data_IF_356189603619
#
_entry.id   IF_356189603619
#
_cell.length_a   1.000
_cell.length_b   1.000
_cell.length_c   1.000
_cell.angle_alpha   90.00
_cell.angle_beta   90.00
_cell.angle_gamma   90.00
#
_symmetry.space_group_name_H-M   'P 1'
#
loop_
_entity.id
_entity.type
_entity.pdbx_description
1 polymer ?
#
# COMPACT_ATOMS: atom_id res chain seq x y z
N UNK A 1 34.71 -29.14 5.78
CA UNK A 1 33.97 -28.20 6.46
C UNK A 1 33.55 -27.69 5.68
N UNK A 2 34.18 -27.09 4.32
CA UNK A 2 33.70 -26.50 3.50
C UNK A 2 32.14 -26.76 2.66
N UNK A 3 31.63 -28.32 2.95
CA UNK A 3 30.49 -28.95 2.57
C UNK A 3 29.42 -28.17 3.58
N UNK A 4 29.70 -28.66 4.59
CA UNK A 4 28.90 -28.72 5.45
C UNK A 4 28.13 -27.04 5.49
N UNK A 5 29.26 -26.23 5.58
CA UNK A 5 28.89 -24.16 5.09
C UNK A 5 28.00 -24.12 4.39
N UNK A 6 28.57 -24.74 3.34
CA UNK A 6 27.25 -24.56 1.98
C UNK A 6 26.32 -25.22 2.34
N UNK A 7 26.08 -26.07 2.56
CA UNK A 7 24.72 -26.70 2.55
C UNK A 7 24.05 -25.98 4.10
N UNK A 8 24.92 -25.79 5.15
CA UNK A 8 23.95 -24.60 5.92
C UNK A 8 24.07 -23.24 5.58
N UNK A 9 24.44 -22.99 4.73
CA UNK A 9 23.95 -21.25 3.59
C UNK A 9 22.26 -21.63 2.74
N UNK A 10 22.54 -22.76 2.05
CA UNK A 10 21.61 -23.09 1.30
C UNK A 10 20.45 -23.77 2.31
N UNK A 11 20.87 -24.18 3.30
CA UNK A 11 19.13 -24.31 3.69
C UNK A 11 18.91 -23.09 4.94
N UNK A 12 19.61 -21.95 5.56
CA UNK A 12 19.63 -21.00 5.53
C UNK A 12 18.69 -20.10 4.85
N UNK A 13 18.81 -20.52 3.32
CA UNK A 13 18.55 -19.58 2.28
C UNK A 13 17.12 -19.92 2.24
N UNK A 14 17.08 -21.25 2.14
CA UNK A 14 15.97 -21.90 1.95
C UNK A 14 14.23 -21.56 2.70
N UNK A 15 14.98 -21.61 4.18
CA UNK A 15 14.49 -21.32 5.17
C UNK A 15 13.76 -19.79 5.53
N UNK A 16 14.59 -18.68 4.36
CA UNK A 16 14.30 -17.10 4.05
C UNK A 16 13.44 -17.37 3.35
N UNK A 17 13.12 -18.02 2.11
CA UNK A 17 12.06 -18.25 1.23
C UNK A 17 10.68 -18.99 1.62
N UNK A 18 11.27 -19.74 2.69
CA UNK A 18 9.86 -20.13 3.19
C UNK A 18 8.97 -19.70 3.88
N UNK A 19 9.22 -18.11 4.77
CA UNK A 19 8.07 -17.64 5.43
C UNK A 19 7.05 -16.90 4.25
N UNK A 20 6.03 -17.75 4.76
CA UNK A 20 4.81 -16.76 4.10
C UNK A 20 4.42 -15.44 4.44
N UNK A 21 4.87 -14.43 3.63
CA UNK A 21 4.24 -13.25 4.13
C UNK A 21 3.14 -12.91 3.96
N UNK A 22 1.68 -13.11 4.92
CA UNK A 22 0.68 -13.13 4.50
C UNK A 22 -0.24 -11.14 4.21
N UNK A 23 0.58 -10.66 3.21
CA UNK A 23 0.19 -9.78 2.94
C UNK A 23 -1.85 -9.53 2.71
N UNK A 24 -2.69 -8.62 2.84
CA UNK A 24 -3.47 -8.48 2.16
C UNK A 24 -3.62 -8.44 0.95
N UNK A 25 -4.62 -9.11 0.43
CA UNK A 25 -5.09 -8.62 -0.97
C UNK A 25 -5.49 -7.20 -1.33
N UNK A 26 -4.68 -6.28 -2.08
CA UNK A 26 -5.13 -4.98 -3.14
C UNK A 26 -6.82 -5.05 -3.13
N UNK A 27 -7.47 -4.00 -2.68
CA UNK A 27 -8.54 -4.04 -2.96
C UNK A 27 -8.52 -2.42 -3.77
N UNK A 28 -9.77 -2.66 -4.49
CA UNK A 28 -9.96 -1.34 -4.78
C UNK A 28 -11.37 -1.47 -5.22
N UNK A 29 -12.17 -0.21 -4.07
CA UNK A 29 -13.51 0.41 -3.97
C UNK A 29 -14.03 1.13 -5.20
N UNK A 30 -14.92 0.56 -5.59
CA UNK A 30 -15.83 1.78 -6.48
C UNK A 30 -17.07 2.54 -5.69
N UNK A 31 -16.65 4.09 -5.98
CA UNK A 31 -17.47 4.53 -5.33
C UNK A 31 -18.14 5.10 -7.19
N UNK A 32 -19.60 5.06 -6.80
CA UNK A 32 -19.63 5.90 -8.46
C UNK A 32 -20.65 6.87 -7.87
N UNK A 33 -20.29 8.13 -8.67
CA UNK A 33 -21.66 9.40 -8.31
C UNK A 33 -22.35 9.71 -9.50
N UNK A 34 -23.65 9.52 -9.44
CA UNK A 34 -24.59 9.93 -10.39
C UNK A 34 -25.01 11.19 -10.31
N UNK A 35 -26.58 11.08 -10.55
CA UNK A 35 -27.27 12.18 -10.70
C UNK A 35 -28.10 12.26 -8.79
N UNK A 36 -28.06 11.41 -8.55
CA UNK A 36 -28.18 11.22 -7.05
C UNK A 36 -27.49 11.43 -5.79
N UNK A 37 -26.86 11.85 -6.06
CA UNK A 37 -25.11 11.86 -5.77
C UNK A 37 -23.71 10.41 -5.72
N UNK A 38 -23.08 10.65 -4.53
CA UNK A 38 -22.12 9.28 -4.84
C UNK A 38 -22.74 8.07 -3.99
N UNK A 39 -22.23 6.61 -4.42
CA UNK A 39 -22.75 5.37 -3.90
C UNK A 39 -21.89 4.61 -3.65
N UNK A 40 -21.72 4.63 -2.63
CA UNK A 40 -21.73 5.03 -1.29
C UNK A 40 -20.98 6.35 -1.24
N UNK A 41 -22.11 7.33 -0.15
CA UNK A 41 -21.55 8.58 -0.37
C UNK A 41 -20.29 7.93 1.09
N UNK A 42 -20.42 7.28 1.82
CA UNK A 42 -19.19 6.69 2.98
C UNK A 42 -18.84 5.68 2.34
N UNK A 43 -17.56 5.13 2.32
CA UNK A 43 -17.23 3.69 2.06
C UNK A 43 -17.07 3.08 3.56
N UNK A 44 -17.78 1.89 3.18
CA UNK A 44 -17.52 0.89 4.70
C UNK A 44 -16.36 0.76 5.35
N UNK A 45 -16.41 1.07 6.52
CA UNK A 45 -15.01 1.26 7.43
C UNK A 45 -14.05 0.10 7.19
N UNK A 46 -14.69 -1.27 7.23
CA UNK A 46 -14.07 -2.64 6.86
C UNK A 46 -13.45 -3.04 5.65
N UNK A 47 -13.97 -2.06 4.62
CA UNK A 47 -14.09 -2.11 3.25
C UNK A 47 -12.25 -1.80 2.77
N UNK A 48 -11.62 -1.01 3.49
CA UNK A 48 -10.20 -1.01 3.10
C UNK A 48 -9.33 -0.73 4.33
N UNK A 49 -7.94 -1.09 3.52
CA UNK A 49 -6.46 -1.15 4.24
C UNK A 49 -5.42 -0.28 3.67
N UNK A 50 -4.46 0.15 4.17
CA UNK A 50 -3.37 0.40 4.10
C UNK A 50 -2.75 -0.36 2.45
N UNK A 51 -2.83 0.76 1.24
CA UNK A 51 -2.63 -0.07 0.20
C UNK A 51 -3.13 -0.13 -0.94
N UNK A 52 -4.63 -0.32 -0.57
CA UNK A 52 -5.86 -0.06 -1.28
C UNK A 52 -6.51 1.24 -1.65
N UNK A 53 -6.87 1.12 -3.27
CA UNK A 53 -7.36 1.81 -3.96
C UNK A 53 -8.91 2.76 -3.89
N UNK A 54 -9.33 3.54 -3.85
CA UNK A 54 -10.76 4.21 -4.15
C UNK A 54 -10.75 4.07 -5.53
N UNK A 55 -11.56 3.80 -6.22
CA UNK A 55 -11.69 5.02 -7.48
C UNK A 55 -13.50 5.59 -7.26
N UNK A 56 -13.43 6.96 -7.95
CA UNK A 56 -14.26 7.57 -7.91
C UNK A 56 -14.81 7.64 -9.56
N UNK A 57 -15.77 7.14 -9.84
CA UNK A 57 -16.56 7.15 -11.24
C UNK A 57 -17.92 8.01 -11.44
N UNK A 58 -17.18 9.04 -12.38
CA UNK A 58 -18.24 10.05 -12.94
C UNK A 58 -19.21 9.29 -13.96
N UNK A 59 -20.41 9.25 -13.57
CA UNK A 59 -21.71 8.69 -14.02
C UNK A 59 -23.02 9.74 -13.93
N UNK A 60 -22.78 10.91 -13.56
CA UNK A 60 -24.20 11.94 -14.19
C UNK A 60 -24.06 12.33 -15.42
N UNK A 61 -24.59 12.22 -16.29
CA UNK A 61 -25.15 12.31 -17.45
C UNK A 61 -26.18 13.59 -17.12
N UNK A 62 -26.65 14.47 -16.21
CA UNK A 62 -27.34 15.17 -16.47
C UNK A 62 -26.44 16.92 -16.85
N UNK A 63 -27.47 17.20 -17.84
CA UNK A 63 -26.61 18.87 -18.25
C UNK A 63 -25.21 19.06 -18.42
N UNK A 64 -24.82 17.79 -18.71
CA UNK A 64 -22.96 18.19 -19.28
C UNK A 64 -22.50 18.78 -17.74
N UNK A 65 -22.75 17.33 -16.82
CA UNK A 65 -22.18 17.70 -15.51
C UNK A 65 -20.51 17.25 -15.68
N UNK A 66 -20.10 17.95 -14.92
CA UNK A 66 -18.45 17.29 -14.50
C UNK A 66 -18.03 17.20 -13.00
N UNK A 67 -17.23 16.42 -12.27
CA UNK A 67 -16.80 16.66 -10.92
C UNK A 67 -15.62 16.57 -10.83
N UNK A 68 -15.56 16.94 -9.56
CA UNK A 68 -13.99 17.07 -9.17
C UNK A 68 -14.01 16.65 -7.74
N UNK A 69 -13.33 15.47 -7.21
CA UNK A 69 -13.32 15.38 -5.82
C UNK A 69 -12.00 15.53 -5.25
N UNK A 70 -12.03 16.06 -4.42
CA UNK A 70 -11.16 16.09 -3.03
C UNK A 70 -11.22 15.22 -2.16
N UNK A 71 -9.79 14.71 -1.43
CA UNK A 71 -10.15 13.40 -0.42
C UNK A 71 -8.84 14.81 0.71
N UNK A 72 -9.44 14.82 2.21
CA UNK A 72 -8.78 15.68 3.19
C UNK A 72 -8.48 15.19 4.39
N UNK A 73 -7.34 14.89 5.05
CA UNK A 73 -7.20 14.01 6.18
C UNK A 73 -5.78 15.00 6.91
N UNK A 74 -5.97 15.48 8.07
CA UNK A 74 -5.15 15.72 9.60
C UNK A 74 -3.99 16.85 7.86
N UNK A 75 -4.48 18.01 6.88
CA UNK A 75 -3.48 18.60 6.15
C UNK A 75 -3.40 17.72 5.26
N UNK A 76 -2.92 16.52 5.06
CA UNK A 76 -2.86 16.22 3.49
C UNK A 76 -4.09 16.20 2.93
N UNK A 77 -3.86 16.57 1.43
CA UNK A 77 -4.81 16.22 0.49
C UNK A 77 -4.30 15.60 -0.83
N UNK A 78 -5.53 15.58 -1.59
CA UNK A 78 -5.75 14.94 -3.20
C UNK A 78 -7.03 15.36 -3.99
N UNK A 79 -6.96 15.86 -5.18
CA UNK A 79 -7.85 16.38 -5.77
C UNK A 79 -7.15 15.71 -6.98
N UNK A 80 -8.95 15.34 -7.25
CA UNK A 80 -8.76 14.65 -8.94
C UNK A 80 -8.97 15.74 -10.38
N UNK A 81 -8.49 15.34 -11.19
CA UNK A 81 -8.93 16.57 -12.56
C UNK A 81 -10.33 16.37 -12.96
N UNK A 82 -10.93 17.30 -13.57
CA UNK A 82 -12.03 17.39 -14.00
C UNK A 82 -12.58 15.90 -14.79
N UNK A 83 -13.01 15.27 -13.97
CA UNK A 83 -13.78 14.49 -14.57
C UNK A 83 -15.74 14.25 -15.22
N UNK A 84 -15.82 13.81 -16.26
CA UNK A 84 -16.94 14.37 -17.10
C UNK A 84 -17.23 12.82 -17.34
N UNK A 85 -18.87 12.51 -17.95
CA UNK A 85 -19.62 11.02 -17.85
C UNK A 85 -18.76 10.38 -18.64
N UNK A 86 -18.70 10.60 -19.57
CA UNK A 86 -18.04 9.61 -20.76
C UNK A 86 -17.18 10.26 -21.38
N UNK A 87 -16.05 9.67 -21.93
CA UNK A 87 -15.06 10.28 -23.30
C UNK A 87 -15.11 9.72 -24.77
N UNK A 88 -15.30 10.74 -25.42
CA UNK A 88 -15.06 10.36 -26.74
C UNK A 88 -14.32 9.31 -27.34
N UNK A 89 -14.51 8.27 -28.04
CA UNK A 89 -13.64 7.40 -28.46
C UNK A 89 -13.73 7.79 -29.99
N UNK A 90 -11.90 7.63 -30.38
CA UNK A 90 -12.42 7.51 -32.37
C UNK A 90 -12.81 6.36 -32.79
N UNK A 91 -13.04 6.43 -34.26
CA UNK A 91 -12.79 5.12 -35.05
C UNK A 91 -12.63 3.90 -34.58
N UNK A 92 -10.96 4.04 -34.15
CA UNK A 92 -10.43 3.23 -33.54
C UNK A 92 -10.60 2.60 -32.63
N UNK A 93 -11.58 2.87 -31.59
CA UNK A 93 -11.80 2.82 -29.99
C UNK A 93 -10.57 2.91 -29.63
N UNK A 94 -9.59 4.34 -29.75
CA UNK A 94 -9.09 5.00 -29.39
C UNK A 94 -9.41 6.43 -28.54
N UNK A 95 -8.97 7.24 -27.10
CA UNK A 95 -9.63 8.13 -26.72
C UNK A 95 -9.49 9.34 -27.81
N UNK A 96 -10.40 10.35 -28.29
CA UNK A 96 -10.13 11.43 -29.38
C UNK A 96 -9.52 12.18 -28.10
N UNK A 97 -9.63 12.60 -26.70
CA UNK A 97 -8.87 13.54 -25.98
C UNK A 97 -8.25 12.65 -24.96
N UNK A 98 -6.81 12.33 -24.96
CA UNK A 98 -6.07 11.34 -24.02
C UNK A 98 -5.95 12.27 -22.65
N UNK A 99 -6.66 13.59 -22.52
CA UNK A 99 -6.40 14.21 -21.04
C UNK A 99 -7.67 13.58 -20.41
N UNK A 100 -8.92 13.56 -20.99
CA UNK A 100 -10.75 13.57 -21.01
C UNK A 100 -10.29 12.24 -19.59
N UNK A 101 -10.52 12.38 -18.34
CA UNK A 101 -10.81 11.26 -17.53
C UNK A 101 -12.71 11.38 -16.95
N UNK A 102 -12.99 10.46 -16.99
CA UNK A 102 -14.02 10.01 -16.44
C UNK A 102 -14.24 8.92 -14.96
N UNK A 103 -13.02 8.86 -14.21
CA UNK A 103 -12.84 8.35 -12.97
C UNK A 103 -11.44 8.96 -12.46
N UNK A 104 -11.44 8.82 -10.95
CA UNK A 104 -10.06 8.90 -10.37
C UNK A 104 -9.93 7.82 -9.76
N UNK A 105 -8.88 7.50 -9.76
CA UNK A 105 -8.23 6.81 -8.66
C UNK A 105 -6.83 6.81 -7.44
N UNK A 106 -7.36 6.85 -6.16
CA UNK A 106 -6.37 7.30 -5.10
C UNK A 106 -5.56 6.08 -4.42
N UNK A 107 -4.32 5.89 -4.06
CA UNK A 107 -4.23 4.85 -3.51
C UNK A 107 -3.84 5.41 -2.40
N UNK A 108 -4.21 4.77 -1.50
CA UNK A 108 -3.89 4.53 0.44
C UNK A 108 -2.50 4.41 0.47
N UNK A 109 -1.37 4.82 0.22
CA UNK A 109 -0.39 4.55 0.71
C UNK A 109 0.55 4.78 2.29
N UNK A 110 1.00 3.58 2.60
CA UNK A 110 1.97 3.61 3.83
C UNK A 110 1.10 4.36 5.32
N UNK A 111 1.66 3.64 6.15
CA UNK A 111 0.87 4.27 7.34
C UNK A 111 0.08 5.78 8.05
N UNK A 112 0.74 6.57 6.96
CA UNK A 112 -0.19 7.87 7.44
C UNK A 112 -1.32 8.04 6.64
N UNK A 113 -1.35 7.06 6.00
CA UNK A 113 -2.82 6.75 5.15
C UNK A 113 -3.58 6.44 6.18
N UNK A 114 -3.58 5.84 7.47
CA UNK A 114 -4.53 5.18 8.32
C UNK A 114 -5.18 6.08 9.12
N UNK A 115 -6.81 5.84 9.05
CA UNK A 115 -7.82 6.51 9.82
C UNK A 115 -9.35 7.14 8.86
N UNK A 116 -9.53 7.90 9.12
CA UNK A 116 -10.57 8.84 8.10
C UNK A 116 -10.18 9.77 7.62
N UNK A 117 -10.44 9.76 6.05
CA UNK A 117 -10.79 10.81 5.00
C UNK A 117 -12.05 11.35 4.72
N UNK A 118 -11.93 12.48 4.55
CA UNK A 118 -13.31 13.70 4.10
C UNK A 118 -13.21 13.39 2.83
N UNK A 119 -14.39 13.06 1.96
CA UNK A 119 -14.45 13.61 0.56
C UNK A 119 -15.37 14.57 0.43
N UNK A 120 -14.93 15.42 -0.51
CA UNK A 120 -15.61 16.18 -1.33
C UNK A 120 -16.32 15.89 -2.41
N UNK A 121 -16.89 16.07 -2.86
CA UNK A 121 -17.46 15.82 -4.65
C UNK A 121 -18.58 17.41 -5.03
N UNK A 122 -17.49 17.80 -5.74
CA UNK A 122 -17.95 19.23 -6.48
C UNK A 122 -18.50 19.03 -7.64
N UNK A 123 -19.54 19.26 -8.16
CA UNK A 123 -20.55 18.99 -9.05
C UNK A 123 -20.56 20.38 -9.80
N UNK A 124 -19.98 20.10 -11.21
CA UNK A 124 -19.79 21.60 -11.61
C UNK A 124 -20.49 21.53 -12.94
N UNK A 125 -21.95 22.15 -13.54
CA UNK A 125 -22.37 22.53 -14.83
C UNK A 125 -22.01 23.27 -15.73
N UNK A 126 -21.24 23.66 -16.98
CA UNK A 126 -20.66 24.29 -17.84
C UNK A 126 -19.60 25.08 -16.95
N UNK A 127 -18.86 23.99 -15.90
CA UNK A 127 -17.41 24.70 -15.24
C UNK A 127 -17.66 25.54 -13.95
N UNK A 128 -18.90 26.16 -13.43
CA UNK A 128 -19.45 26.74 -12.28
C UNK A 128 -20.17 25.42 -11.51
N UNK A 129 -19.35 25.60 -10.48
CA UNK A 129 -20.29 24.63 -9.65
C UNK A 129 -21.12 24.39 -9.19
N UNK A 130 -22.02 24.01 -8.76
CA UNK A 130 -23.99 23.48 -9.07
C UNK A 130 -23.94 22.89 -7.49
N UNK A 131 -23.23 21.97 -7.29
CA UNK A 131 -23.27 21.37 -6.37
C UNK A 131 -22.27 20.97 -5.28
N UNK A 132 -22.06 20.86 -4.12
CA UNK A 132 -21.00 20.11 -3.24
C UNK A 132 -21.59 19.15 -2.18
N UNK A 133 -21.30 17.71 -2.37
CA UNK A 133 -21.91 16.29 -1.97
C UNK A 133 -20.54 16.11 -0.33
N UNK A 134 -20.84 15.61 0.34
CA UNK A 134 -19.79 15.13 1.32
C UNK A 134 -20.07 13.67 1.44
N UNK A 135 -18.94 13.12 1.69
CA UNK A 135 -18.89 11.53 2.29
C UNK A 135 -17.28 11.49 3.33
N UNK A 136 -16.83 10.29 2.81
CA UNK A 136 -15.74 9.89 3.76
C UNK A 136 -15.40 7.93 3.47
N UNK A 137 -14.10 8.51 3.76
CA UNK A 137 -13.31 6.93 3.85
C UNK A 137 -12.07 6.02 4.59
N UNK A 138 -12.44 5.42 5.85
CA UNK A 138 -11.65 4.74 6.52
C UNK A 138 -10.94 3.54 6.08
N UNK A 139 -9.48 4.13 5.91
CA UNK A 139 -8.35 2.98 5.80
C UNK A 139 -7.50 2.37 7.43
N UNK A 140 -7.76 1.16 7.10
CA UNK A 140 -7.78 0.45 8.90
C UNK A 140 -5.97 -0.42 8.22
N UNK A 141 -5.55 -0.39 9.23
CA UNK A 141 -3.99 -0.75 9.03
C UNK A 141 -4.11 -2.53 8.49
N UNK A 142 -3.25 -2.69 8.42
CA UNK A 142 -3.05 -4.34 7.01
C UNK A 142 -2.34 -5.06 8.22
N UNK A 143 -3.31 -5.69 9.39
CA UNK A 143 -2.36 -6.19 10.47
C UNK A 143 -1.97 -7.64 9.93
N UNK A 144 -0.90 -8.20 10.14
CA UNK A 144 -0.37 -9.31 10.26
C UNK A 144 -0.45 -10.33 10.91
N UNK A 145 -1.07 -11.14 11.17
CA UNK A 145 -1.05 -12.02 12.60
C UNK A 145 0.41 -13.10 11.81
N UNK A 146 1.43 -12.84 12.49
CA UNK A 146 2.64 -13.72 12.53
C UNK A 146 2.58 -15.19 12.71
N UNK A 147 1.89 -15.98 11.98
CA UNK A 147 1.42 -17.58 11.82
C UNK A 147 2.60 -18.27 13.22
N UNK A 148 2.66 -17.95 13.95
CA UNK A 148 3.24 -18.62 15.35
C UNK A 148 2.62 -17.90 16.82
N UNK A 149 1.75 -18.94 17.57
CA UNK A 149 1.66 -18.93 18.72
C UNK A 149 0.32 -17.92 19.33
N UNK A 150 -0.91 -18.59 19.42
CA UNK A 150 -1.64 -19.10 20.58
C UNK A 150 -0.88 -18.83 21.73
N UNK A 151 -1.26 -17.83 21.89
CA UNK A 151 -0.96 -17.64 23.86
C UNK A 151 -2.57 -16.82 23.77
N UNK A 152 -3.73 -17.19 24.34
CA UNK A 152 -4.72 -16.88 24.81
C UNK A 152 -4.39 -16.26 26.60
N UNK A 153 -4.61 -14.85 26.64
CA UNK A 153 -4.07 -13.82 27.77
C UNK A 153 -5.82 -12.68 27.87
N UNK A 154 -6.68 -13.49 28.21
CA UNK A 154 -7.57 -12.65 28.12
C UNK A 154 -7.33 -11.26 29.47
N UNK A 155 -7.80 -10.04 28.57
CA UNK A 155 -8.22 -9.14 30.01
C UNK A 155 -7.08 -8.57 30.72
N UNK A 156 -6.53 -7.53 30.56
CA UNK A 156 -6.18 -6.52 31.99
C UNK A 156 -5.80 -5.05 31.32
N UNK A 157 -6.52 -4.26 32.07
CA UNK A 157 -6.17 -3.03 32.08
C UNK A 157 -5.16 -2.22 31.79
N UNK A 158 -4.96 -1.16 31.60
CA UNK A 158 -4.06 -0.32 31.11
C UNK A 158 -3.79 0.33 32.67
N UNK A 159 -2.45 -0.18 32.78
CA UNK A 159 -1.44 0.86 33.79
C UNK A 159 -0.35 1.61 33.12
N UNK A 160 -0.50 3.01 32.75
CA UNK A 160 0.70 3.67 32.49
C UNK A 160 1.73 3.12 33.59
N UNK A 161 2.73 2.55 32.80
CA UNK A 161 4.22 3.21 33.96
C UNK A 161 5.53 3.84 32.71
N UNK A 162 5.36 5.17 32.35
CA UNK A 162 6.69 5.79 31.59
C UNK A 162 7.48 5.59 32.60
N UNK A 163 8.97 5.02 32.26
CA UNK A 163 10.55 5.61 32.12
C UNK A 163 11.36 4.42 31.80
N UNK A 164 11.85 5.02 30.41
CA UNK A 164 13.52 4.85 30.77
C UNK A 164 14.39 3.91 30.40
N UNK A 165 14.11 2.74 28.95
CA UNK A 165 15.79 2.74 28.89
C UNK A 165 15.68 2.34 27.14
N UNK A 166 16.99 3.23 26.34
CA UNK A 166 16.83 2.83 24.76
C UNK A 166 16.92 1.94 24.09
N UNK A 167 16.49 1.90 22.80
CA UNK A 167 16.21 0.56 22.12
C UNK A 167 17.64 -0.10 22.14
N UNK A 168 18.33 -1.15 22.32
CA UNK A 168 19.76 -1.93 22.61
C UNK A 168 19.34 -2.75 21.24
N UNK A 169 18.08 -3.49 21.10
CA UNK A 169 17.70 -4.66 20.10
C UNK A 169 17.98 -4.58 18.73
N UNK A 170 17.47 -3.24 17.96
CA UNK A 170 17.96 -2.42 16.90
C UNK A 170 18.77 -2.36 16.89
N UNK A 171 20.08 -1.73 17.28
CA UNK A 171 21.34 -1.59 17.66
C UNK A 171 22.52 -3.01 17.10
N UNK A 172 21.81 -3.78 18.42
CA UNK A 172 22.65 -5.22 18.33
C UNK A 172 22.41 -5.83 16.82
N UNK A 173 20.85 -5.94 16.45
CA UNK A 173 20.42 -6.50 14.76
C UNK A 173 21.15 -5.76 13.97
N UNK A 174 21.49 -4.56 13.66
CA UNK A 174 22.25 -3.95 12.48
C UNK A 174 23.94 -4.33 13.02
N UNK A 175 24.18 -4.23 14.08
CA UNK A 175 25.81 -4.84 14.11
C UNK A 175 26.08 -6.34 13.57
N UNK A 176 24.92 -7.20 13.86
CA UNK A 176 24.75 -8.52 13.47
C UNK A 176 25.11 -8.51 12.19
N UNK A 177 23.99 -8.14 11.39
CA UNK A 177 24.31 -7.95 9.56
C UNK A 177 25.19 -7.20 9.42
N UNK A 178 25.75 -6.67 9.28
CA UNK A 178 27.12 -6.01 9.09
C UNK A 178 28.41 -6.75 9.16
N UNK A 179 28.19 -7.38 10.18
CA UNK A 179 30.14 -8.40 10.09
C UNK A 179 29.12 -9.89 9.26
N UNK A 180 28.33 -10.11 9.58
CA UNK A 180 27.66 -11.24 8.62
C UNK A 180 27.86 -10.97 6.96
N UNK A 181 27.54 -9.59 6.22
CA UNK A 181 27.59 -9.21 5.06
C UNK A 181 29.28 -9.36 4.28
N UNK A 182 30.47 -8.66 5.87
CA UNK A 182 32.11 -9.02 5.51
C UNK A 182 32.24 -10.19 5.06
N UNK A 183 32.03 -10.72 6.40
CA UNK A 183 32.17 -12.37 6.01
C UNK A 183 32.44 -13.32 5.15
N UNK A 184 30.69 -12.88 4.36
CA UNK A 184 30.53 -14.08 3.00
C UNK A 184 30.97 -13.53 1.81
N UNK A 185 31.46 -11.60 1.63
CA UNK A 185 32.67 -10.88 1.00
C UNK A 185 34.00 -11.65 1.13
N UNK A 186 34.27 -12.12 2.30
CA UNK A 186 36.04 -12.48 2.61
C UNK A 186 35.95 -13.96 1.93
N UNK A 187 34.90 -14.84 2.43
CA UNK A 187 34.94 -16.16 1.78
C UNK A 187 34.91 -16.50 0.00
N UNK A 188 34.05 -16.01 -0.45
CA UNK A 188 34.06 -15.63 -1.90
C UNK A 188 35.08 -14.92 -2.82
N UNK A 189 36.13 -14.22 -1.83
CA UNK A 189 37.56 -13.67 -2.24
C UNK A 189 38.43 -14.92 -2.36
N UNK A 190 38.30 -16.19 -1.95
CA UNK A 190 39.74 -17.05 -2.14
C UNK A 190 40.40 -17.32 -3.54
N UNK A 191 41.41 -17.14 -3.57
CA UNK A 191 41.78 -17.57 -5.13
C UNK A 191 41.49 -19.64 -5.34
N UNK A 192 41.25 -19.64 -6.09
CA UNK A 192 41.81 -20.50 -6.98
C UNK A 192 42.75 -21.71 -6.56
N UNK A 193 42.91 -22.49 -5.63
CA UNK A 193 44.54 -23.34 -5.97
C UNK A 193 44.69 -24.44 -6.93
N UNK A 194 45.62 -24.04 -7.96
CA UNK A 194 46.17 -24.51 -9.27
C UNK A 194 46.54 -25.77 -8.60
N UNK A 195 46.39 -27.29 -8.61
CA UNK A 195 47.04 -28.29 -8.76
C UNK A 195 47.68 -28.73 -10.07
N UNK A 196 49.13 -28.71 -9.45
CA UNK A 196 50.25 -29.41 -10.12
C UNK A 196 49.80 -30.58 -10.30
N UNK A 197 50.16 -31.13 -11.29
CA UNK A 197 50.67 -33.13 -11.79
C UNK A 197 52.05 -32.52 -12.13
N UNK A 198 52.76 -33.47 -11.40
CA UNK A 198 54.02 -33.80 -11.28
C UNK A 198 53.84 -35.88 -11.71
N UNK A 199 54.71 -35.47 -12.49
CA UNK A 199 54.99 -37.46 -13.18
C UNK A 199 55.55 -37.70 -12.53
N UNK A 200 55.72 -39.17 -11.89
CA UNK A 200 56.52 -40.39 -12.50
C UNK A 200 56.25 -41.52 -12.33
#
# INVERSE_FOLDING_TARGET
>A
MEENMRSLAMAIGLLLLAAPVAAHELVIYTVIVNDEGPQPADVPENALKVGDSVWFWMKDSTENMSLVVELSKDGASARSPTLIYECALDENGTLVDENCKNRFEFTFNGNISIGLWNVSYMKSINGSVTETLYGSVTINEDVHLDGNHTHDDAQSETQNLDSGAEPTTQLIAMAIAIVSAICLGLLLMQPEKKTLVEEE
#
